data_IF_100152878904
#
_entry.id   IF_100152878904
#
_cell.length_a   1.000
_cell.length_b   1.000
_cell.length_c   1.000
_cell.angle_alpha   90.00
_cell.angle_beta   90.00
_cell.angle_gamma   90.00
#
_symmetry.space_group_name_H-M   'P 1'
#
loop_
_entity.id
_entity.type
_entity.pdbx_description
1 polymer ?
#
# COMPACT_ATOMS: atom_id res chain seq x y z
N UNK A 1 9.01 6.34 -11.16
CA UNK A 1 7.38 6.31 -11.64
C UNK A 1 6.58 7.93 -12.07
N UNK A 2 7.54 8.84 -11.69
CA UNK A 2 6.99 10.04 -12.48
C UNK A 2 7.83 9.68 -13.94
N UNK A 3 8.47 9.76 -14.88
CA UNK A 3 8.54 9.33 -15.77
C UNK A 3 8.11 8.67 -16.35
N UNK A 4 7.38 7.23 -15.95
CA UNK A 4 6.28 6.43 -16.52
C UNK A 4 5.28 7.00 -16.37
N UNK A 5 4.86 8.21 -16.05
CA UNK A 5 3.78 9.26 -16.04
C UNK A 5 3.97 10.21 -17.26
N UNK A 6 5.18 10.54 -18.38
CA UNK A 6 6.05 11.31 -18.73
C UNK A 6 6.15 12.67 -18.22
N UNK A 7 6.08 12.77 -16.91
CA UNK A 7 6.33 14.14 -16.05
C UNK A 7 8.20 14.15 -15.71
N UNK A 8 8.72 15.19 -15.75
CA UNK A 8 9.88 15.61 -15.00
C UNK A 8 9.73 14.38 -13.70
N UNK A 9 11.45 13.86 -13.95
CA UNK A 9 11.75 12.90 -12.72
C UNK A 9 11.10 12.68 -11.28
N UNK A 10 11.35 13.93 -10.75
CA UNK A 10 10.37 14.69 -8.92
C UNK A 10 9.21 14.68 -9.03
N UNK A 11 8.27 14.75 -10.10
CA UNK A 11 7.38 15.35 -10.16
C UNK A 11 5.94 14.81 -8.57
N UNK A 12 6.34 13.70 -9.25
CA UNK A 12 5.90 12.70 -7.73
C UNK A 12 6.11 13.12 -5.87
N UNK A 13 7.37 13.19 -6.13
CA UNK A 13 7.98 13.57 -4.82
C UNK A 13 7.88 14.84 -4.44
N UNK A 14 8.19 15.40 -5.58
CA UNK A 14 7.41 17.32 -4.93
C UNK A 14 6.11 17.24 -4.57
N UNK A 15 4.83 16.90 -5.07
CA UNK A 15 3.54 16.41 -4.70
C UNK A 15 3.58 15.80 -3.45
N UNK A 16 4.61 14.89 -3.19
CA UNK A 16 4.74 13.77 -1.68
C UNK A 16 5.03 14.73 -0.49
N UNK A 17 5.92 15.86 -0.94
CA UNK A 17 7.18 16.25 -0.17
C UNK A 17 8.08 15.44 0.91
N UNK A 18 7.84 16.12 2.19
CA UNK A 18 9.15 15.47 3.36
C UNK A 18 8.23 14.36 3.54
N UNK A 19 8.45 12.93 3.52
CA UNK A 19 8.44 11.90 3.88
C UNK A 19 8.88 11.57 4.81
N UNK A 20 8.28 10.50 5.82
CA UNK A 20 8.94 9.92 6.97
C UNK A 20 8.59 8.57 6.76
N UNK A 21 9.82 7.46 6.87
CA UNK A 21 10.19 6.30 6.84
C UNK A 21 9.66 5.54 8.19
N UNK A 22 8.40 4.65 8.29
CA UNK A 22 8.52 3.46 9.01
C UNK A 22 8.97 2.45 8.81
N UNK A 23 9.50 1.70 9.86
CA UNK A 23 9.73 -0.03 9.43
C UNK A 23 9.06 -0.64 10.44
N UNK A 24 8.18 -1.79 10.19
CA UNK A 24 7.28 -2.76 11.04
C UNK A 24 7.89 -3.83 10.14
N UNK A 25 8.16 -5.24 11.60
CA UNK A 25 8.64 -6.35 11.65
C UNK A 25 7.66 -7.25 12.08
N UNK A 26 6.80 -8.28 11.07
CA UNK A 26 5.38 -8.88 11.30
C UNK A 26 6.11 -9.99 11.38
N UNK A 27 6.04 -10.91 12.51
CA UNK A 27 5.89 -12.40 13.03
C UNK A 27 4.62 -13.53 13.20
N UNK A 28 4.28 -13.69 11.65
CA UNK A 28 2.99 -14.60 11.55
C UNK A 28 3.82 -16.21 11.84
N UNK A 29 3.11 -16.93 12.66
CA UNK A 29 3.63 -18.49 13.35
C UNK A 29 2.23 -19.12 12.98
N UNK A 30 3.04 -20.54 12.47
CA UNK A 30 1.83 -21.33 12.09
C UNK A 30 0.49 -21.50 12.71
N UNK A 31 -0.26 -21.57 11.71
CA UNK A 31 -2.09 -21.82 12.30
C UNK A 31 -2.43 -23.07 11.65
N UNK A 32 -2.90 -23.60 12.92
CA UNK A 32 -3.53 -24.93 12.82
C UNK A 32 -5.03 -25.31 11.67
N UNK A 33 -5.77 -23.53 11.58
CA UNK A 33 -6.63 -23.48 10.87
C UNK A 33 -6.82 -22.04 10.21
N UNK A 34 -5.56 -22.21 9.29
CA UNK A 34 -5.58 -20.98 7.71
C UNK A 34 -6.36 -20.49 7.82
N UNK A 35 -7.80 -21.32 7.26
CA UNK A 35 -8.87 -21.43 6.99
C UNK A 35 -9.79 -20.53 6.97
N UNK A 36 -9.57 -19.91 8.94
CA UNK A 36 -10.59 -19.48 9.54
C UNK A 36 -9.88 -18.17 10.17
N UNK A 37 -8.45 -17.90 9.98
CA UNK A 37 -7.74 -17.07 10.26
C UNK A 37 -7.20 -16.06 9.22
N UNK A 38 -7.02 -14.58 9.59
CA UNK A 38 -6.48 -14.23 9.02
C UNK A 38 -5.14 -13.63 9.60
N UNK A 39 -3.59 -13.29 9.04
CA UNK A 39 -2.65 -12.91 9.39
C UNK A 39 -2.73 -11.29 9.50
N UNK A 40 -3.15 -10.58 8.62
CA UNK A 40 -3.56 -9.05 8.84
C UNK A 40 -4.83 -9.33 7.19
N UNK A 41 -5.54 -8.49 7.81
CA UNK A 41 -6.78 -8.39 7.31
C UNK A 41 -6.69 -7.35 5.47
N UNK A 42 -8.02 -7.12 4.96
CA UNK A 42 -7.88 -6.80 3.66
C UNK A 42 -7.69 -5.10 3.89
N UNK A 43 -6.72 -4.47 3.24
CA UNK A 43 -6.56 -3.19 3.24
C UNK A 43 -5.86 -2.54 2.14
N UNK A 44 -5.93 -1.70 1.71
CA UNK A 44 -4.79 -0.79 0.83
C UNK A 44 -3.76 0.06 1.93
N UNK A 45 -2.84 -0.18 1.35
CA UNK A 45 -1.25 0.89 2.23
C UNK A 45 -1.87 2.31 1.98
N UNK A 46 -1.79 3.16 3.19
CA UNK A 46 -1.56 4.76 3.21
C UNK A 46 -0.29 4.77 3.41
N UNK A 47 0.10 6.20 2.17
CA UNK A 47 1.22 6.52 2.42
C UNK A 47 1.63 6.82 0.74
N UNK A 48 3.16 7.07 0.28
CA UNK A 48 3.52 7.37 -1.22
C UNK A 48 3.73 5.51 -1.57
N UNK A 49 4.56 4.87 -1.12
CA UNK A 49 4.61 3.24 -1.30
C UNK A 49 5.10 2.64 0.03
N UNK A 50 5.30 0.84 -0.62
CA UNK A 50 5.59 0.27 0.85
C UNK A 50 6.64 -0.55 0.16
N UNK A 51 7.84 -1.14 0.47
CA UNK A 51 9.08 -1.66 0.24
C UNK A 51 8.87 -3.51 1.58
N UNK A 52 8.22 -3.94 0.67
CA UNK A 52 8.09 -5.67 1.68
C UNK A 52 9.33 -6.46 1.50
N UNK A 53 9.99 -7.08 2.72
CA UNK A 53 10.47 -8.39 2.19
C UNK A 53 9.93 -9.45 3.14
N UNK A 54 10.37 -10.13 2.35
CA UNK A 54 9.59 -11.84 2.52
C UNK A 54 10.32 -12.95 2.51
N UNK A 55 10.09 -13.74 3.39
CA UNK A 55 11.10 -15.29 2.54
C UNK A 55 10.65 -15.93 0.89
N UNK A 56 11.43 -16.28 0.23
CA UNK A 56 11.06 -16.76 -1.20
C UNK A 56 10.61 -18.06 -0.68
N UNK A 57 10.11 -18.67 0.22
CA UNK A 57 9.70 -20.16 0.00
C UNK A 57 8.58 -20.06 1.27
N UNK A 58 7.84 -18.79 1.32
CA UNK A 58 6.41 -18.58 2.51
C UNK A 58 5.95 -17.96 1.73
N UNK A 59 4.80 -18.36 0.92
CA UNK A 59 3.55 -17.44 0.34
C UNK A 59 2.68 -16.69 1.70
N UNK A 60 2.49 -15.48 2.02
CA UNK A 60 1.53 -15.00 2.86
C UNK A 60 1.33 -13.43 2.31
N UNK A 61 1.77 -12.61 1.43
CA UNK A 61 0.96 -11.83 1.22
C UNK A 61 0.29 -12.12 0.01
N UNK A 62 -1.23 -11.97 -0.46
CA UNK A 62 -2.09 -11.82 -1.42
C UNK A 62 -2.62 -10.81 -1.94
N UNK A 63 -2.47 -10.63 -2.79
CA UNK A 63 -3.15 -9.13 -3.58
C UNK A 63 -4.90 -9.24 -4.52
N UNK A 64 -5.92 -8.55 -4.56
CA UNK A 64 -7.13 -8.80 -5.04
C UNK A 64 -6.90 -8.08 -6.72
N UNK A 65 -7.27 -8.81 -7.45
CA UNK A 65 -7.09 -8.41 -8.88
C UNK A 65 -8.28 -9.33 -9.62
N UNK A 66 -9.06 -8.36 -10.02
CA UNK A 66 -10.32 -8.86 -11.38
C UNK A 66 -11.13 -9.52 -10.55
N UNK A 67 -11.16 -8.88 -9.11
CA UNK A 67 -12.41 -10.08 -8.23
C UNK A 67 -11.68 -11.05 -7.68
N UNK A 68 -10.36 -11.45 -7.84
CA UNK A 68 -9.58 -12.90 -7.65
C UNK A 68 -8.79 -12.67 -6.85
N UNK A 69 -8.08 -13.29 -5.39
CA UNK A 69 -6.88 -13.59 -4.36
C UNK A 69 -5.91 -13.67 -5.31
N UNK A 70 -4.66 -12.93 -5.71
CA UNK A 70 -3.86 -13.66 -6.18
C UNK A 70 -2.23 -14.02 -5.13
N UNK A 71 -1.90 -15.27 -4.97
CA UNK A 71 -0.04 -15.09 -4.01
C UNK A 71 0.61 -14.02 -4.40
N UNK A 72 1.36 -13.24 -3.74
CA UNK A 72 2.39 -12.71 -4.62
C UNK A 72 3.72 -13.39 -3.97
N UNK A 73 4.40 -14.07 -4.87
CA UNK A 73 5.92 -14.67 -4.54
C UNK A 73 6.72 -13.91 -5.18
N UNK A 74 7.87 -13.71 -3.67
CA UNK A 74 9.26 -12.71 -3.76
C UNK A 74 10.01 -13.46 -4.26
N UNK A 75 10.71 -13.53 -5.84
CA UNK A 75 12.20 -13.76 -5.47
C UNK A 75 13.20 -13.77 -5.08
N UNK A 76 14.35 -14.88 -4.89
CA UNK A 76 15.41 -14.62 -3.68
C UNK A 76 16.48 -12.90 -3.90
N UNK A 77 16.24 -12.68 -2.83
CA UNK A 77 16.41 -11.44 -2.51
C UNK A 77 15.68 -10.14 -3.15
N UNK A 78 14.46 -10.55 -3.66
CA UNK A 78 13.94 -8.99 -4.09
C UNK A 78 12.96 -8.63 -2.91
N UNK A 79 12.68 -7.71 -3.06
CA UNK A 79 11.60 -6.54 -2.84
C UNK A 79 10.30 -6.41 -3.32
N UNK A 80 9.38 -6.67 -3.19
CA UNK A 80 8.01 -6.43 -3.75
C UNK A 80 7.58 -5.19 -3.02
N UNK A 81 7.68 -4.19 -3.98
CA UNK A 81 6.70 -2.41 -3.82
C UNK A 81 5.64 -2.51 -3.94
N UNK A 82 5.16 -2.12 -3.05
CA UNK A 82 3.40 -1.92 -3.45
C UNK A 82 3.12 -0.18 -3.25
N UNK A 83 2.55 0.10 -4.52
CA UNK A 83 2.16 1.46 -4.81
C UNK A 83 1.12 1.75 -3.63
N UNK A 84 0.58 3.07 -2.58
CA UNK A 84 -0.01 3.58 -1.48
C UNK A 84 -0.74 4.54 -2.42
N UNK A 85 -1.72 4.62 -1.65
CA UNK A 85 -2.94 5.51 -1.99
C UNK A 85 -2.64 6.73 -1.95
N UNK A 86 -1.69 7.32 -1.39
CA UNK A 86 -1.39 8.67 -2.08
C UNK A 86 -0.41 9.12 -3.60
N UNK A 87 -0.11 8.08 -3.80
CA UNK A 87 0.57 8.04 -5.10
C UNK A 87 -0.57 7.50 -6.29
N UNK A 88 -1.60 7.00 -5.91
CA UNK A 88 -2.92 6.48 -6.72
C UNK A 88 -3.51 7.84 -6.66
N UNK A 89 -3.71 8.45 -5.83
CA UNK A 89 -4.64 10.17 -5.80
C UNK A 89 -3.92 10.87 -6.75
N UNK A 90 -2.68 11.62 -6.47
CA UNK A 90 -1.57 12.09 -7.36
C UNK A 90 -1.54 11.84 -8.66
N UNK A 91 -1.44 10.10 -8.97
CA UNK A 91 -1.47 9.60 -10.69
C UNK A 91 -2.72 10.03 -11.34
N UNK A 92 -3.90 10.48 -10.54
CA UNK A 92 -5.45 10.66 -11.21
C UNK A 92 -6.11 8.93 -11.25
N UNK A 93 -5.80 8.31 -10.45
CA UNK A 93 -5.54 6.93 -10.53
C UNK A 93 -5.02 5.59 -11.51
N UNK A 94 -3.95 6.53 -12.17
CA UNK A 94 -3.12 5.98 -13.64
C UNK A 94 -2.24 4.59 -12.88
N UNK A 95 -1.57 4.52 -11.34
CA UNK A 95 -0.96 3.81 -10.45
C UNK A 95 -2.13 3.45 -9.55
N UNK A 96 -2.36 2.04 -9.34
CA UNK A 96 -3.29 1.51 -8.39
C UNK A 96 -2.81 1.10 -7.07
N UNK A 97 -3.29 1.15 -6.23
CA UNK A 97 -3.33 1.38 -4.99
C UNK A 97 -4.38 0.02 -4.33
N UNK A 98 -3.10 -1.32 -4.44
CA UNK A 98 -4.22 -2.58 -4.29
C UNK A 98 -4.72 -3.24 -2.98
N UNK A 99 -5.80 -3.30 -3.11
CA UNK A 99 -6.31 -4.35 -2.39
C UNK A 99 -5.21 -5.74 -2.20
N UNK A 100 -5.05 -5.84 -0.90
CA UNK A 100 -4.04 -6.70 -0.21
C UNK A 100 -4.59 -7.06 0.77
N UNK A 101 -4.03 -8.45 1.36
CA UNK A 101 -4.00 -9.16 2.79
C UNK A 101 -3.46 -10.21 2.76
N UNK A 102 -2.46 -10.51 4.35
CA UNK A 102 -1.74 -11.38 4.47
C UNK A 102 -2.34 -12.62 4.84
N UNK A 103 -2.39 -13.62 4.80
CA UNK A 103 -2.66 -14.84 5.07
C UNK A 103 -1.82 -15.90 5.65
N UNK A 104 -2.22 -16.60 6.44
CA UNK A 104 -1.94 -17.74 7.18
C UNK A 104 -1.61 -18.77 6.52
N UNK A 105 -0.44 -19.32 7.37
CA UNK A 105 -0.09 -20.92 6.55
C UNK A 105 -0.38 -21.69 7.96
N UNK A 106 -0.16 -23.38 7.67
CA UNK A 106 -0.17 -24.52 8.44
C UNK A 106 1.02 -25.22 9.10
N UNK A 107 2.34 -24.77 8.47
CA UNK A 107 3.37 -24.96 8.43
C UNK A 107 4.52 -25.04 9.11
N UNK A 108 4.66 -23.01 8.44
CA UNK A 108 5.97 -22.50 8.53
C UNK A 108 5.26 -21.15 9.28
N UNK A 109 6.53 -20.73 9.64
CA UNK A 109 6.48 -19.03 10.23
C UNK A 109 6.65 -18.28 9.20
N UNK A 110 5.94 -17.19 8.79
CA UNK A 110 6.71 -16.55 8.13
C UNK A 110 6.94 -15.32 9.02
N UNK A 111 8.18 -14.37 8.38
CA UNK A 111 8.69 -13.00 9.13
C UNK A 111 8.32 -12.47 7.91
N UNK A 112 7.90 -11.44 8.47
CA UNK A 112 8.25 -9.82 6.57
C UNK A 112 8.40 -9.00 7.66
N UNK A 113 9.15 -7.83 6.57
CA UNK A 113 9.68 -6.72 7.22
C UNK A 113 9.01 -5.68 6.25
N UNK A 114 8.30 -4.63 6.66
CA UNK A 114 7.97 -3.65 5.96
C UNK A 114 8.46 -2.23 5.75
N UNK A 115 9.01 -1.47 5.12
CA UNK A 115 9.33 -0.67 5.24
C UNK A 115 8.30 0.72 4.48
N UNK A 116 7.19 1.67 5.04
CA UNK A 116 6.65 2.27 4.95
C UNK A 116 7.04 3.87 4.67
N UNK A 117 6.18 4.59 3.38
CA UNK A 117 6.85 5.87 3.15
C UNK A 117 5.51 6.93 3.65
N UNK A 118 5.93 7.16 4.29
CA UNK A 118 4.25 7.85 4.89
C UNK A 118 4.60 9.94 4.58
N UNK A 119 3.65 10.74 4.39
CA UNK A 119 3.58 11.77 4.11
C UNK A 119 3.68 12.62 5.47
N UNK A 120 4.29 14.04 5.29
CA UNK A 120 3.81 14.63 6.77
C UNK A 120 2.54 14.96 6.89
N UNK A 121 1.49 14.78 7.81
CA UNK A 121 0.54 14.63 8.13
C UNK A 121 -0.61 16.02 7.21
N UNK A 122 -0.21 17.08 7.13
CA UNK A 122 -0.43 18.59 6.79
C UNK A 122 -0.60 18.30 5.26
N UNK A 123 0.30 17.50 4.51
CA UNK A 123 0.36 17.46 3.06
C UNK A 123 -0.99 17.16 2.61
N UNK A 124 -0.82 18.26 1.58
CA UNK A 124 -2.36 18.42 0.84
C UNK A 124 -1.78 17.54 -0.40
N UNK A 125 -2.43 16.32 -0.74
CA UNK A 125 -2.33 15.71 -1.97
C UNK A 125 -3.52 15.78 -2.99
N UNK A 126 -3.65 15.99 -3.83
CA UNK A 126 -4.61 15.84 -5.26
C UNK A 126 -4.19 15.28 -6.09
N UNK A 127 -4.85 15.28 -7.30
CA UNK A 127 -4.72 14.75 -8.94
C UNK A 127 -3.86 15.81 -9.26
N UNK A 128 -2.53 15.38 -9.84
CA UNK A 128 -1.75 16.14 -10.74
C UNK A 128 -2.04 16.55 -11.73
N UNK A 129 -1.99 18.12 -11.87
CA UNK A 129 -2.31 19.04 -12.73
C UNK A 129 -2.11 19.07 -13.92
N UNK A 130 -0.88 18.09 -14.52
CA UNK A 130 -0.62 17.42 -15.39
C UNK A 130 -0.76 16.41 -16.42
N UNK A 131 -1.66 15.78 -15.53
CA UNK A 131 -2.45 14.27 -16.34
C UNK A 131 -4.02 14.58 -15.76
N UNK A 132 -4.66 16.16 -15.89
CA UNK A 132 -5.68 16.03 -16.12
C UNK A 132 -5.77 16.90 -16.97
N UNK A 133 -7.62 16.48 -17.75
CA UNK A 133 -7.53 16.78 -19.65
C UNK A 133 -8.88 16.75 -19.39
N UNK A 134 -9.73 17.38 -20.55
CA UNK A 134 -11.46 17.02 -20.47
C UNK A 134 -11.28 15.43 -20.73
N UNK A 135 -10.42 14.66 -21.57
CA UNK A 135 -10.85 13.15 -21.43
C UNK A 135 -9.97 12.71 -19.96
N UNK A 136 -9.40 13.47 -19.21
CA UNK A 136 -9.49 12.35 -17.90
C UNK A 136 -9.62 13.42 -17.44
N UNK A 137 -10.96 13.77 -16.57
CA UNK A 137 -10.81 14.92 -15.40
C UNK A 137 -10.12 14.21 -14.00
N UNK A 138 -10.31 15.22 -13.55
CA UNK A 138 -10.27 14.68 -11.64
C UNK A 138 -10.96 14.37 -11.25
N UNK A 139 -10.25 12.52 -10.89
CA UNK A 139 -11.23 11.65 -10.08
C UNK A 139 -11.25 11.39 -8.71
N UNK A 140 -9.91 12.54 -8.07
CA UNK A 140 -9.74 12.38 -6.60
C UNK A 140 -10.06 14.03 -5.83
N UNK A 141 -10.40 14.03 -4.93
CA UNK A 141 -10.97 15.56 -4.59
C UNK A 141 -9.29 15.78 -3.78
N UNK A 142 -8.95 17.15 -3.42
CA UNK A 142 -7.60 17.27 -2.82
C UNK A 142 -7.82 16.84 -1.15
N UNK A 143 -7.05 15.72 -0.57
CA UNK A 143 -7.41 15.75 0.94
C UNK A 143 -5.59 15.78 1.76
N UNK A 144 -5.73 16.28 2.92
CA UNK A 144 -4.88 15.95 3.62
C UNK A 144 -4.49 14.78 4.29
N UNK A 145 -3.20 14.34 3.90
CA UNK A 145 -2.94 12.73 4.25
C UNK A 145 -3.31 12.14 5.77
N UNK A 146 -3.15 13.73 6.70
CA UNK A 146 -3.70 12.99 7.84
C UNK A 146 -5.39 12.70 8.21
N UNK A 147 -6.06 13.42 7.35
CA UNK A 147 -7.48 13.08 7.12
C UNK A 147 -7.84 11.82 6.37
N UNK A 148 -7.28 11.42 5.04
CA UNK A 148 -6.90 10.56 4.65
C UNK A 148 -7.06 8.91 5.29
N UNK A 149 -5.74 9.59 6.24
CA UNK A 149 -5.44 8.01 7.29
C UNK A 149 -6.62 7.88 8.15
N UNK A 150 -6.88 9.26 8.45
CA UNK A 150 -8.20 8.83 9.72
C UNK A 150 -9.55 8.22 8.83
N UNK A 151 -9.61 8.65 7.55
CA UNK A 151 -10.65 8.14 6.88
C UNK A 151 -10.42 6.54 6.42
N UNK A 152 -9.45 6.23 6.39
CA UNK A 152 -8.99 4.48 6.19
C UNK A 152 -8.89 3.71 6.96
N UNK A 153 -8.84 4.41 9.04
CA UNK A 153 -8.91 3.86 10.12
C UNK A 153 -10.55 3.77 10.73
N UNK A 154 -11.72 4.19 9.57
CA UNK A 154 -12.98 3.75 10.04
C UNK A 154 -13.05 2.37 11.01
N UNK A 155 -14.48 2.77 11.31
CA UNK A 155 -14.64 2.43 12.98
C UNK A 155 -14.67 0.78 13.32
N UNK A 156 -13.51 -0.07 13.30
CA UNK A 156 -13.02 -1.21 13.57
C UNK A 156 -11.85 -1.04 14.40
N UNK A 157 -11.52 0.09 15.07
CA UNK A 157 -10.13 -0.11 16.30
C UNK A 157 -10.95 0.36 17.40
N UNK A 158 -12.03 0.54 17.61
CA UNK A 158 -12.64 1.16 18.96
C UNK A 158 -13.23 0.04 19.88
N UNK A 159 -13.13 -1.40 19.81
CA UNK A 159 -13.56 -2.43 20.53
C UNK A 159 -12.02 -3.18 20.62
N UNK A 160 -10.42 -3.08 21.38
CA UNK A 160 -10.10 -4.19 21.17
C UNK A 160 -8.83 -2.74 22.35
N UNK A 161 -8.96 -2.88 23.48
CA UNK A 161 -7.94 -2.25 24.83
C UNK A 161 -8.95 -2.71 26.04
#
# INVERSE_FOLDING_TARGET
MSESLGLSAHRLEEMMGEMQQTILVNHYPPCPRPDLAIGIDTHTDVGAVSCLWQPDDVVGLQVLREGEWHPVSSARGALTIIVADQVQIASNGIFKSPLHRGVLNKDKNRVSILSFYQLNPEQLVSPLEDLISDSSPPMYQPTRFKDHEQAAKGPLSANAS
#
